data_IF_882630491267
#
_entry.id   IF_882630491267
#
_cell.length_a   1.000
_cell.length_b   1.000
_cell.length_c   1.000
_cell.angle_alpha   90.00
_cell.angle_beta   90.00
_cell.angle_gamma   90.00
#
_symmetry.space_group_name_H-M   'P 1'
#
loop_
_entity.id
_entity.type
_entity.pdbx_description
1 polymer ?
#
# COMPACT_ATOMS: atom_id res chain seq x y z
N UNK A 1 29.08 -9.30 -10.13
CA UNK A 1 28.22 -10.29 -10.82
C UNK A 1 27.21 -10.62 -9.77
N UNK A 2 25.78 -10.63 -9.71
CA UNK A 2 24.90 -10.66 -8.56
C UNK A 2 24.73 -12.23 -8.97
N UNK A 3 24.47 -13.00 -7.43
CA UNK A 3 24.48 -14.40 -7.26
C UNK A 3 23.16 -14.59 -8.17
N UNK A 4 23.41 -16.24 -8.65
CA UNK A 4 21.99 -16.03 -9.25
C UNK A 4 21.07 -16.67 -8.11
N UNK A 5 19.61 -16.32 -8.16
CA UNK A 5 18.63 -16.94 -7.08
C UNK A 5 17.49 -17.12 -7.51
N UNK A 6 16.83 -18.10 -7.25
CA UNK A 6 15.43 -18.71 -7.95
C UNK A 6 14.42 -18.75 -6.23
N UNK A 7 13.03 -18.86 -6.68
CA UNK A 7 11.76 -18.35 -6.22
C UNK A 7 10.68 -18.98 -6.87
N UNK A 8 9.62 -19.63 -6.07
CA UNK A 8 8.26 -19.93 -6.82
C UNK A 8 7.57 -18.24 -6.80
N UNK A 9 7.12 -17.74 -7.83
CA UNK A 9 6.60 -16.22 -8.20
C UNK A 9 4.95 -16.30 -8.13
N UNK A 10 4.41 -17.15 -7.61
CA UNK A 10 3.05 -17.66 -7.18
C UNK A 10 2.49 -18.10 -6.35
N UNK A 11 1.23 -17.84 -5.62
CA UNK A 11 0.81 -17.77 -4.82
C UNK A 11 0.72 -19.90 -4.64
N UNK A 12 0.97 -19.83 -2.89
CA UNK A 12 1.35 -21.63 -2.28
C UNK A 12 -0.02 -22.05 -2.67
N UNK A 13 -1.36 -21.61 -2.86
CA UNK A 13 -2.38 -22.23 -3.20
C UNK A 13 -2.41 -23.28 -4.60
N UNK A 14 -3.28 -24.31 -4.74
CA UNK A 14 -3.23 -25.22 -5.54
C UNK A 14 -3.49 -24.52 -6.91
N UNK A 15 -3.26 -24.39 -8.30
CA UNK A 15 -3.76 -23.73 -9.19
C UNK A 15 -3.22 -24.32 -10.15
N UNK A 16 -3.45 -24.12 -11.48
CA UNK A 16 -3.52 -24.61 -12.69
C UNK A 16 -1.99 -24.07 -13.15
N UNK A 17 -1.53 -23.30 -13.18
CA UNK A 17 0.05 -22.64 -13.63
C UNK A 17 0.49 -22.12 -12.18
N UNK A 18 1.90 -22.97 -12.01
CA UNK A 18 3.04 -22.29 -10.67
C UNK A 18 3.98 -21.58 -11.84
N UNK A 19 4.74 -20.50 -10.96
CA UNK A 19 5.80 -19.73 -12.25
C UNK A 19 7.11 -19.87 -10.34
N UNK A 20 8.39 -20.93 -11.04
CA UNK A 20 9.68 -20.67 -10.47
C UNK A 20 10.01 -19.58 -11.11
N UNK A 21 10.68 -18.46 -11.08
CA UNK A 21 11.28 -17.56 -11.33
C UNK A 21 13.11 -17.39 -10.72
N UNK A 22 13.67 -17.46 -11.86
CA UNK A 22 15.26 -16.99 -12.05
C UNK A 22 15.95 -15.90 -12.41
N UNK A 23 16.89 -15.15 -11.16
CA UNK A 23 17.59 -14.13 -12.07
C UNK A 23 18.99 -14.16 -11.27
N UNK A 24 20.02 -13.15 -12.50
CA UNK A 24 20.93 -13.00 -11.81
C UNK A 24 22.37 -13.43 -13.22
N UNK A 25 23.55 -13.53 -12.75
CA UNK A 25 24.31 -13.87 -13.90
C UNK A 25 24.84 -15.13 -13.98
N UNK A 26 24.50 -15.48 -15.23
CA UNK A 26 24.68 -16.79 -15.73
C UNK A 26 23.40 -18.10 -15.12
N UNK A 27 22.22 -17.18 -15.12
CA UNK A 27 20.56 -18.00 -14.35
C UNK A 27 20.42 -18.64 -15.66
N UNK A 28 20.73 -18.34 -17.30
CA UNK A 28 20.30 -19.39 -18.07
C UNK A 28 20.83 -20.48 -18.16
N UNK A 29 22.16 -20.55 -17.87
CA UNK A 29 22.95 -21.83 -17.37
C UNK A 29 22.67 -22.79 -16.21
N UNK A 30 22.21 -22.33 -15.46
CA UNK A 30 21.60 -22.97 -14.23
C UNK A 30 20.12 -23.47 -14.49
N UNK A 31 19.28 -22.61 -15.41
CA UNK A 31 18.54 -22.87 -16.04
C UNK A 31 18.30 -25.07 -17.04
N UNK A 32 19.32 -24.39 -17.78
CA UNK A 32 19.79 -25.52 -18.79
C UNK A 32 20.48 -26.68 -18.13
N UNK A 33 20.70 -26.78 -16.74
CA UNK A 33 21.10 -28.32 -16.17
C UNK A 33 19.96 -28.84 -15.85
N UNK A 34 19.12 -28.15 -15.58
CA UNK A 34 17.44 -28.92 -14.98
C UNK A 34 16.14 -28.99 -15.92
N UNK A 35 16.21 -28.40 -16.94
CA UNK A 35 15.30 -28.19 -17.80
C UNK A 35 15.92 -28.79 -19.85
N UNK A 36 15.17 -29.70 -20.28
CA UNK A 36 15.66 -29.95 -21.75
C UNK A 36 14.36 -29.52 -22.44
N UNK A 37 14.88 -28.62 -23.68
CA UNK A 37 13.93 -28.39 -24.52
C UNK A 37 13.39 -29.58 -25.22
N UNK A 38 12.03 -29.64 -25.81
CA UNK A 38 11.53 -30.69 -26.71
C UNK A 38 12.27 -30.78 -28.32
N UNK A 39 12.89 -29.37 -28.30
CA UNK A 39 13.58 -29.23 -29.57
C UNK A 39 15.65 -30.03 -29.73
N UNK A 40 15.45 -29.93 -28.50
CA UNK A 40 16.66 -30.79 -27.82
C UNK A 40 17.92 -29.50 -27.99
N UNK A 41 17.58 -28.53 -28.10
CA UNK A 41 18.57 -26.85 -28.31
C UNK A 41 18.42 -27.32 -26.69
N UNK A 42 19.72 -25.84 -26.57
CA UNK A 42 20.13 -25.04 -25.09
C UNK A 42 18.95 -23.73 -24.80
N UNK A 43 18.48 -23.75 -23.81
CA UNK A 43 18.15 -22.44 -23.40
C UNK A 43 18.91 -21.19 -23.63
N UNK A 44 19.86 -21.42 -23.74
CA UNK A 44 20.86 -20.35 -24.12
C UNK A 44 20.35 -19.81 -25.44
N UNK A 45 20.03 -20.55 -26.62
CA UNK A 45 19.73 -20.30 -28.34
C UNK A 45 17.72 -19.74 -28.31
N UNK A 46 16.95 -19.65 -27.02
CA UNK A 46 16.00 -19.70 -27.31
C UNK A 46 15.90 -17.84 -27.22
N UNK A 47 14.54 -17.67 -28.30
CA UNK A 47 14.71 -16.40 -28.60
C UNK A 47 13.75 -15.95 -27.22
N UNK A 48 14.60 -14.53 -27.18
CA UNK A 48 14.40 -13.57 -26.34
C UNK A 48 12.83 -13.53 -25.96
N UNK A 49 12.24 -13.50 -24.64
CA UNK A 49 10.68 -13.31 -24.01
C UNK A 49 9.58 -14.30 -25.00
N UNK A 50 9.77 -15.53 -25.25
CA UNK A 50 9.28 -16.17 -26.04
C UNK A 50 8.93 -17.35 -25.11
N UNK A 51 8.01 -17.92 -25.22
CA UNK A 51 7.30 -19.27 -24.44
C UNK A 51 8.01 -20.27 -25.74
N UNK A 52 9.15 -21.51 -24.83
CA UNK A 52 9.05 -22.65 -25.55
C UNK A 52 8.99 -23.80 -24.46
N UNK A 53 8.29 -24.70 -25.08
CA UNK A 53 7.96 -26.06 -24.40
C UNK A 53 9.15 -26.73 -23.97
N UNK A 54 9.09 -27.86 -23.13
CA UNK A 54 10.14 -28.68 -22.60
C UNK A 54 9.63 -29.28 -21.26
N UNK A 55 11.16 -30.16 -20.76
CA UNK A 55 10.67 -31.07 -19.70
C UNK A 55 11.43 -30.90 -18.24
N UNK A 56 10.75 -30.38 -17.17
CA UNK A 56 11.49 -30.13 -16.04
C UNK A 56 12.44 -31.46 -15.22
N UNK A 57 13.44 -31.67 -14.92
CA UNK A 57 14.11 -33.05 -14.14
C UNK A 57 14.45 -32.31 -12.87
N UNK A 58 14.81 -33.49 -12.45
CA UNK A 58 15.21 -33.63 -10.94
C UNK A 58 17.01 -33.89 -10.91
N UNK A 59 18.00 -33.81 -9.93
CA UNK A 59 18.58 -34.35 -9.88
C UNK A 59 19.38 -35.72 -10.15
N UNK A 60 17.80 -36.74 -10.26
CA UNK A 60 18.25 -37.81 -11.35
C UNK A 60 17.60 -38.31 -12.49
N UNK A 61 17.76 -36.43 -12.71
CA UNK A 61 17.05 -36.82 -14.53
C UNK A 61 15.40 -37.40 -14.69
N UNK A 62 15.02 -37.80 -13.28
CA UNK A 62 13.49 -37.81 -13.22
C UNK A 62 12.53 -36.76 -13.91
N UNK A 63 11.66 -37.08 -14.34
CA UNK A 63 10.45 -36.10 -14.83
C UNK A 63 9.63 -35.34 -13.68
N UNK A 64 9.87 -34.25 -13.85
CA UNK A 64 8.68 -33.56 -12.87
C UNK A 64 7.42 -32.93 -13.09
N UNK A 65 8.16 -32.54 -14.70
CA UNK A 65 6.68 -32.00 -15.12
C UNK A 65 7.22 -31.28 -16.72
N UNK A 66 5.97 -31.40 -17.55
CA UNK A 66 6.32 -30.65 -18.75
C UNK A 66 6.11 -29.36 -18.81
N UNK A 67 6.62 -28.54 -19.09
CA UNK A 67 5.84 -26.93 -18.49
C UNK A 67 6.99 -26.31 -20.09
N UNK A 68 6.29 -24.62 -19.84
CA UNK A 68 7.11 -24.10 -20.58
C UNK A 68 7.95 -23.65 -20.16
N UNK A 69 8.93 -22.60 -20.85
CA UNK A 69 10.29 -21.64 -20.20
C UNK A 69 10.14 -20.26 -20.95
N UNK A 70 10.33 -19.29 -20.48
CA UNK A 70 11.00 -18.41 -21.04
C UNK A 70 12.09 -17.29 -20.53
N UNK A 71 12.97 -16.94 -21.19
CA UNK A 71 14.15 -16.63 -21.00
C UNK A 71 13.97 -14.97 -21.60
N UNK A 72 14.29 -14.08 -20.51
CA UNK A 72 14.48 -12.72 -20.42
C UNK A 72 15.56 -12.19 -20.53
N UNK A 73 16.50 -11.81 -21.42
CA UNK A 73 17.89 -11.10 -21.56
C UNK A 73 17.81 -9.53 -20.64
N UNK A 74 18.93 -9.40 -19.94
CA UNK A 74 18.93 -8.26 -19.26
C UNK A 74 19.59 -7.24 -20.54
N UNK A 75 19.54 -5.57 -20.66
CA UNK A 75 18.71 -5.36 -19.44
C UNK A 75 17.14 -5.06 -19.45
N UNK A 76 16.32 -5.77 -20.39
CA UNK A 76 15.17 -5.67 -20.92
C UNK A 76 14.69 -7.00 -19.66
N UNK A 77 15.02 -7.22 -18.78
CA UNK A 77 13.97 -8.15 -17.71
C UNK A 77 13.20 -7.17 -16.55
N UNK A 78 12.67 -7.90 -15.75
CA UNK A 78 12.47 -7.37 -14.30
C UNK A 78 13.13 -6.50 -13.26
N UNK A 79 14.52 -7.56 -13.24
CA UNK A 79 15.38 -6.78 -12.43
C UNK A 79 16.94 -6.39 -12.98
N UNK A 80 16.40 -6.63 -14.72
CA UNK A 80 17.71 -5.99 -15.31
C UNK A 80 18.86 -7.03 -15.36
N UNK A 81 18.33 -7.77 -14.76
CA UNK A 81 19.62 -8.90 -15.18
C UNK A 81 18.54 -10.06 -16.39
N UNK A 82 19.70 -10.60 -16.18
CA UNK A 82 19.14 -12.24 -17.23
C UNK A 82 17.91 -12.68 -16.21
N UNK A 83 17.23 -13.35 -16.94
CA UNK A 83 16.00 -14.39 -16.13
C UNK A 83 15.25 -15.02 -16.74
N UNK A 84 15.12 -16.51 -15.94
CA UNK A 84 14.58 -17.39 -16.60
C UNK A 84 13.00 -17.59 -15.63
N UNK A 85 12.12 -17.99 -16.39
CA UNK A 85 10.94 -18.78 -15.70
C UNK A 85 10.36 -19.52 -16.05
N UNK A 86 10.54 -20.47 -15.44
CA UNK A 86 9.82 -21.77 -15.64
C UNK A 86 7.75 -21.43 -15.07
N UNK A 87 6.96 -21.96 -16.05
CA UNK A 87 5.62 -21.75 -16.05
C UNK A 87 4.61 -22.99 -16.10
N UNK A 88 5.45 -24.08 -14.86
CA UNK A 88 4.65 -25.09 -14.43
C UNK A 88 3.45 -25.67 -14.40
N UNK A 89 2.69 -26.86 -13.57
CA UNK A 89 1.63 -27.20 -13.07
C UNK A 89 1.59 -26.75 -11.92
N UNK A 90 0.75 -25.92 -11.15
CA UNK A 90 0.19 -25.01 -10.13
C UNK A 90 0.41 -26.34 -8.70
N UNK A 91 1.23 -27.14 -8.57
CA UNK A 91 1.10 -28.06 -7.42
C UNK A 91 1.93 -27.73 -6.29
N UNK A 92 2.09 -27.41 -5.65
CA UNK A 92 3.10 -27.02 -4.18
C UNK A 92 4.27 -28.10 -4.16
N UNK A 93 4.14 -29.54 -4.99
CA UNK A 93 5.06 -30.17 -4.91
C UNK A 93 5.96 -30.12 -6.23
N UNK A 94 5.19 -30.02 -6.84
CA UNK A 94 5.91 -30.14 -8.58
C UNK A 94 6.78 -28.89 -8.10
N UNK A 95 6.52 -27.24 -7.23
CA UNK A 95 7.54 -26.05 -7.85
C UNK A 95 8.09 -26.22 -6.48
N UNK A 96 7.80 -26.99 -5.41
CA UNK A 96 8.69 -27.57 -4.52
C UNK A 96 9.98 -28.27 -4.47
N UNK A 97 9.78 -29.39 -5.95
CA UNK A 97 10.82 -30.34 -6.22
C UNK A 97 11.50 -29.46 -7.28
N UNK A 98 10.92 -28.94 -8.43
CA UNK A 98 11.50 -27.86 -8.95
C UNK A 98 12.87 -26.52 -8.74
N UNK A 99 12.08 -26.15 -7.67
CA UNK A 99 13.10 -25.40 -6.99
C UNK A 99 14.20 -25.91 -6.27
N UNK A 100 14.09 -27.27 -5.75
CA UNK A 100 15.40 -28.26 -5.02
C UNK A 100 16.38 -28.20 -6.07
N UNK A 101 15.97 -29.45 -7.47
CA UNK A 101 16.80 -29.05 -8.63
C UNK A 101 17.50 -27.85 -8.99
N UNK A 102 16.95 -26.60 -9.01
CA UNK A 102 17.62 -25.29 -9.17
C UNK A 102 18.50 -24.94 -8.35
N UNK A 103 18.41 -24.90 -7.06
CA UNK A 103 19.19 -25.00 -5.42
C UNK A 103 20.37 -26.03 -5.84
N UNK A 104 20.74 -27.25 -5.89
CA UNK A 104 20.99 -28.29 -6.33
C UNK A 104 22.21 -27.87 -8.00
N UNK A 105 21.52 -26.86 -8.60
CA UNK A 105 21.87 -26.80 -10.01
C UNK A 105 23.11 -25.68 -9.69
N UNK A 106 22.98 -25.00 -8.53
CA UNK A 106 23.80 -23.45 -8.24
C UNK A 106 23.09 -22.40 -7.75
N UNK A 107 21.66 -22.52 -7.90
CA UNK A 107 20.88 -21.16 -7.49
C UNK A 107 20.85 -20.87 -6.35
N UNK A 108 20.70 -20.18 -5.85
CA UNK A 108 20.58 -19.87 -4.08
C UNK A 108 18.71 -19.18 -4.05
N UNK A 109 18.59 -19.69 -2.63
CA UNK A 109 16.93 -18.90 -2.79
C UNK A 109 16.67 -17.36 -2.33
N UNK A 110 16.61 -16.70 -2.87
CA UNK A 110 15.91 -15.82 -2.72
C UNK A 110 14.89 -15.09 -1.80
N UNK A 111 15.59 -14.15 -0.82
CA UNK A 111 15.27 -13.26 0.17
C UNK A 111 14.41 -12.87 -0.57
N UNK A 112 13.18 -12.42 0.50
CA UNK A 112 12.03 -11.57 0.79
C UNK A 112 12.21 -10.13 -0.33
N UNK A 113 11.92 -9.93 -0.81
CA UNK A 113 11.78 -8.45 -1.77
C UNK A 113 13.13 -8.60 -2.74
N UNK A 114 13.84 -9.65 -2.76
CA UNK A 114 15.23 -9.65 -3.46
C UNK A 114 14.89 -9.16 -5.31
N UNK A 115 13.97 -9.71 -5.02
CA UNK A 115 13.73 -9.62 -7.06
C UNK A 115 13.26 -8.01 -7.35
N UNK A 116 12.64 -7.55 -6.43
CA UNK A 116 12.41 -5.94 -6.72
C UNK A 116 13.46 -5.12 -6.40
N UNK A 117 14.16 -5.64 -4.93
CA UNK A 117 15.39 -4.86 -4.82
C UNK A 117 16.16 -4.68 -5.82
N UNK A 118 16.53 -5.70 -6.73
CA UNK A 118 17.67 -5.74 -7.47
C UNK A 118 16.57 -4.94 -8.89
N UNK A 119 16.15 -4.92 -9.08
CA UNK A 119 15.31 -4.05 -9.90
C UNK A 119 15.47 -2.76 -9.85
N UNK A 120 14.95 -2.17 -8.38
CA UNK A 120 15.74 -0.80 -7.76
C UNK A 120 17.04 -0.43 -7.67
N UNK A 121 17.61 -1.41 -7.22
CA UNK A 121 19.17 -1.24 -7.82
C UNK A 121 20.27 -0.99 -9.26
N UNK A 122 19.57 -1.87 -10.18
CA UNK A 122 20.03 -1.75 -11.20
C UNK A 122 18.53 -0.57 -12.54
N UNK A 123 18.09 0.08 -11.67
CA UNK A 123 17.71 1.73 -11.63
C UNK A 123 16.39 1.29 -12.98
N UNK A 124 15.63 -0.13 -12.67
CA UNK A 124 14.49 0.00 -13.23
C UNK A 124 13.54 0.43 -13.02
N UNK A 125 13.39 0.84 -12.19
CA UNK A 125 12.26 1.74 -11.14
C UNK A 125 13.30 2.08 -9.68
N UNK A 126 12.43 3.91 -9.39
CA UNK A 126 12.44 4.41 -7.89
C UNK A 126 12.40 3.45 -6.81
N UNK A 127 12.11 4.22 -5.64
CA UNK A 127 12.01 3.21 -4.40
C UNK A 127 10.29 3.91 -4.17
N UNK A 128 9.72 4.43 -5.05
CA UNK A 128 7.93 5.12 -4.58
C UNK A 128 7.32 3.84 -6.06
N UNK A 129 7.75 3.26 -6.90
CA UNK A 129 7.95 2.80 -7.50
C UNK A 129 7.70 1.39 -7.27
N UNK A 130 8.75 0.86 -6.25
CA UNK A 130 9.20 -0.53 -5.57
C UNK A 130 7.75 -0.47 -4.67
N UNK A 131 8.13 0.56 -3.82
CA UNK A 131 6.47 0.55 -3.10
C UNK A 131 5.40 0.25 -3.52
N UNK A 132 4.90 0.58 -4.46
CA UNK A 132 3.51 0.86 -5.08
C UNK A 132 3.41 -0.58 -5.48
N UNK A 133 4.34 -2.18 -6.09
CA UNK A 133 4.05 -3.01 -6.29
C UNK A 133 4.01 -3.69 -5.11
N UNK A 134 4.42 -3.81 -3.49
CA UNK A 134 3.28 -4.32 -3.29
C UNK A 134 2.10 -3.55 -2.61
N UNK A 135 1.49 -2.67 -2.41
CA UNK A 135 0.36 -1.93 -2.32
C UNK A 135 -0.51 -2.33 -3.46
N UNK A 136 0.29 -2.93 -4.84
CA UNK A 136 -0.33 -3.16 -5.71
C UNK A 136 -1.03 -4.71 -5.62
N UNK A 137 -0.30 -5.59 -4.69
CA UNK A 137 -0.08 -7.30 -4.74
C UNK A 137 -1.41 -7.10 -3.51
N UNK A 138 -1.25 -6.58 -2.68
CA UNK A 138 -1.62 -6.20 -1.35
C UNK A 138 -3.18 -5.27 -1.57
N UNK A 139 -3.58 -5.13 -3.00
CA UNK A 139 -4.73 -3.97 -2.54
C UNK A 139 -6.10 -4.67 -2.65
N UNK A 140 -7.16 -4.54 -2.12
CA UNK A 140 -8.35 -5.31 -1.73
C UNK A 140 -9.48 -4.52 -2.70
N UNK A 141 -8.89 -3.07 -2.88
CA UNK A 141 -10.46 -2.46 -3.67
C UNK A 141 -9.44 -1.99 -5.24
N UNK A 142 -10.59 -2.25 -5.89
CA UNK A 142 -10.40 -1.45 -7.38
C UNK A 142 -9.54 0.15 -7.16
N UNK A 143 -9.95 0.95 -6.46
CA UNK A 143 -9.40 2.38 -6.73
C UNK A 143 -7.55 2.13 -5.84
N UNK A 144 -7.48 1.22 -4.93
CA UNK A 144 -6.57 0.91 -4.51
C UNK A 144 -5.23 0.42 -5.36
N UNK A 145 -6.13 -0.74 -6.19
CA UNK A 145 -5.29 -0.89 -7.50
C UNK A 145 -4.93 -0.63 -8.22
N UNK A 146 -5.98 0.76 -8.69
CA UNK A 146 -5.66 1.16 -9.83
C UNK A 146 -4.65 2.60 -9.57
N UNK A 147 -4.53 3.33 -8.46
CA UNK A 147 -3.41 4.18 -7.40
C UNK A 147 -2.16 3.62 -7.47
N UNK A 148 -2.01 2.48 -6.99
CA UNK A 148 -0.89 1.74 -6.94
C UNK A 148 -0.19 1.26 -8.58
N UNK A 149 -0.68 0.92 -9.36
CA UNK A 149 -0.46 0.51 -10.67
C UNK A 149 -0.30 1.62 -11.37
N UNK A 150 -0.96 2.72 -11.11
CA UNK A 150 -0.45 4.17 -11.63
C UNK A 150 0.88 4.62 -11.20
N UNK A 151 1.17 4.90 -9.72
CA UNK A 151 1.98 4.93 -9.05
C UNK A 151 3.57 3.90 -9.70
N UNK A 152 3.27 2.53 -9.96
CA UNK A 152 4.18 1.36 -10.79
C UNK A 152 4.58 1.81 -11.66
N UNK A 153 3.56 2.61 -12.25
CA UNK A 153 3.91 3.16 -13.83
C UNK A 153 4.32 4.68 -14.04
N UNK A 154 5.01 4.98 -12.73
CA UNK A 154 6.01 6.31 -12.23
C UNK A 154 4.69 7.60 -12.53
N UNK A 155 4.18 7.61 -12.15
CA UNK A 155 2.79 8.70 -12.18
C UNK A 155 3.42 9.75 -11.13
N UNK A 156 3.82 9.23 -9.78
CA UNK A 156 4.36 10.23 -9.05
C UNK A 156 5.54 10.92 -9.01
N UNK A 157 7.18 9.78 -9.56
CA UNK A 157 8.25 9.93 -9.76
C UNK A 157 8.23 11.11 -11.05
N UNK A 158 7.07 11.68 -11.89
CA UNK A 158 6.94 12.61 -12.63
C UNK A 158 6.42 13.69 -12.50
N UNK A 159 5.49 13.70 -11.43
CA UNK A 159 4.98 14.84 -11.03
C UNK A 159 6.30 15.64 -9.83
N UNK A 160 6.96 14.47 -9.20
CA UNK A 160 7.97 15.07 -8.52
C UNK A 160 9.29 15.66 -9.32
N UNK A 161 9.62 14.93 -10.43
CA UNK A 161 10.95 15.29 -11.23
C UNK A 161 11.03 16.94 -11.11
N UNK A 162 10.14 17.84 -12.08
CA UNK A 162 10.09 18.86 -12.53
C UNK A 162 10.59 20.07 -11.10
N UNK A 163 10.00 19.58 -10.22
CA UNK A 163 10.60 20.20 -8.82
C UNK A 163 11.82 20.12 -8.46
N UNK A 164 11.79 18.70 -8.87
CA UNK A 164 13.87 18.00 -8.66
C UNK A 164 14.95 18.98 -9.43
N UNK A 165 14.46 19.07 -10.76
CA UNK A 165 14.93 19.81 -11.82
C UNK A 165 15.40 21.81 -11.28
N UNK A 166 13.98 21.83 -10.93
CA UNK A 166 14.25 23.48 -10.72
C UNK A 166 15.31 23.52 -9.08
N UNK A 167 15.24 22.93 -8.91
CA UNK A 167 16.13 22.53 -7.23
C UNK A 167 17.23 22.59 -8.01
N UNK A 168 17.95 21.61 -9.06
CA UNK A 168 18.96 21.39 -9.44
C UNK A 168 19.53 22.67 -10.40
N UNK A 169 18.87 23.60 -10.91
CA UNK A 169 18.68 25.12 -11.65
C UNK A 169 19.38 25.70 -11.01
N UNK A 170 18.69 25.88 -9.32
CA UNK A 170 19.05 26.72 -8.44
C UNK A 170 19.98 26.60 -7.22
N UNK A 171 20.58 25.27 -7.67
CA UNK A 171 21.39 25.07 -6.53
C UNK A 171 22.88 25.66 -7.18
N UNK A 172 22.44 24.84 -8.69
CA UNK A 172 23.66 24.94 -9.69
C UNK A 172 23.92 26.71 -9.97
N UNK A 173 23.41 27.85 -9.79
CA UNK A 173 23.22 28.61 -9.81
C UNK A 173 23.67 29.69 -8.70
N UNK A 174 23.29 28.84 -7.44
CA UNK A 174 23.66 29.62 -6.12
C UNK A 174 25.91 29.30 -6.15
N UNK A 175 25.96 28.09 -6.64
CA UNK A 175 27.24 28.06 -6.50
C UNK A 175 28.09 28.72 -7.02
N UNK A 176 27.30 29.30 -8.65
CA UNK A 176 28.05 29.74 -9.18
C UNK A 176 28.65 31.38 -8.77
N UNK A 177 27.87 31.82 -7.76
CA UNK A 177 27.39 33.20 -7.45
C UNK A 177 28.84 32.76 -6.28
N UNK A 178 28.18 31.89 -5.26
CA UNK A 178 29.42 31.56 -4.54
C UNK A 178 31.12 31.01 -4.25
N UNK A 179 31.22 30.67 -5.56
CA UNK A 179 32.54 30.22 -6.25
C UNK A 179 33.04 31.51 -7.20
N UNK A 180 32.40 32.68 -7.73
CA UNK A 180 32.81 33.68 -8.26
C UNK A 180 32.11 35.29 -7.65
N UNK A 181 32.68 35.13 -6.94
CA UNK A 181 32.17 36.59 -6.09
C UNK A 181 32.62 37.77 -6.44
N UNK A 182 33.60 37.99 -7.16
CA UNK A 182 33.83 39.55 -7.40
C UNK A 182 33.42 39.33 -9.43
N UNK A 183 32.84 38.26 -9.80
CA UNK A 183 32.43 38.52 -11.31
C UNK A 183 30.72 39.27 -11.06
N UNK A 184 30.88 40.26 -11.77
CA UNK A 184 29.31 40.76 -11.76
C UNK A 184 28.28 39.72 -12.88
N UNK A 185 28.05 38.51 -12.55
CA UNK A 185 26.83 37.42 -12.35
C UNK A 185 25.49 38.87 -12.22
N UNK A 186 24.89 38.19 -13.95
CA UNK A 186 23.94 38.63 -13.64
C UNK A 186 22.81 38.75 -12.38
N UNK A 187 22.28 39.74 -12.81
CA UNK A 187 21.02 39.94 -11.18
C UNK A 187 19.94 38.97 -11.00
N UNK A 188 20.24 38.36 -9.88
CA UNK A 188 20.31 37.12 -9.65
C UNK A 188 18.91 36.21 -9.77
N UNK A 189 17.68 36.68 -10.98
CA UNK A 189 16.57 36.46 -11.91
C UNK A 189 15.62 35.89 -10.07
N UNK A 190 16.03 36.43 -9.13
CA UNK A 190 15.35 36.33 -7.09
C UNK A 190 13.72 35.96 -7.65
N UNK A 191 13.27 37.24 -8.68
CA UNK A 191 11.83 37.05 -8.73
C UNK A 191 11.48 35.57 -9.48
N UNK A 192 12.50 35.32 -10.39
CA UNK A 192 12.07 34.21 -11.36
C UNK A 192 12.18 32.79 -10.45
N UNK A 193 13.35 32.64 -9.75
CA UNK A 193 13.86 31.85 -8.71
C UNK A 193 12.08 31.05 -7.56
N UNK A 194 12.62 32.78 -6.81
CA UNK A 194 11.43 33.16 -6.12
C UNK A 194 9.92 32.12 -6.37
N UNK A 195 9.53 32.93 -7.75
CA UNK A 195 7.81 32.03 -8.59
C UNK A 195 8.04 30.46 -8.98
N UNK A 196 9.29 30.29 -9.10
CA UNK A 196 9.64 28.38 -9.24
C UNK A 196 8.82 28.19 -7.83
N UNK A 197 9.89 28.29 -7.34
CA UNK A 197 9.93 27.32 -5.69
C UNK A 197 8.32 27.43 -5.19
N UNK A 198 8.03 29.14 -5.42
CA UNK A 198 6.56 29.00 -4.62
C UNK A 198 5.60 28.08 -5.85
N UNK A 199 5.05 28.03 -6.96
CA UNK A 199 4.93 27.06 -8.00
C UNK A 199 5.27 25.23 -7.25
N UNK A 200 6.36 25.20 -6.89
CA UNK A 200 6.83 23.94 -6.04
C UNK A 200 6.53 23.58 -5.09
N UNK A 201 6.56 24.60 -4.27
CA UNK A 201 5.45 24.78 -2.38
C UNK A 201 4.51 24.19 -2.66
N UNK A 202 3.46 24.77 -3.88
CA UNK A 202 1.99 24.80 -3.91
C UNK A 202 1.72 23.42 -4.53
N UNK A 203 2.91 22.80 -5.52
CA UNK A 203 2.41 21.02 -5.91
C UNK A 203 3.20 19.94 -4.72
N UNK A 204 3.97 20.37 -4.25
CA UNK A 204 4.67 19.29 -2.65
C UNK A 204 3.17 19.59 -1.94
N UNK A 205 2.56 20.93 -1.17
CA UNK A 205 1.64 21.01 -0.66
C UNK A 205 0.46 20.42 -1.28
N UNK A 206 0.38 20.46 -2.27
CA UNK A 206 -1.42 19.43 -2.73
C UNK A 206 -0.91 18.01 -3.09
N UNK A 207 0.10 17.91 -2.86
CA UNK A 207 0.42 15.91 -2.65
C UNK A 207 -0.12 15.77 -1.24
N UNK A 208 0.79 16.46 -0.02
CA UNK A 208 -0.07 16.53 1.00
C UNK A 208 -0.96 16.56 1.59
N UNK A 209 -1.90 17.38 1.32
CA UNK A 209 -3.63 17.09 1.45
C UNK A 209 -3.98 15.86 0.58
N UNK A 210 -3.61 15.06 -0.33
CA UNK A 210 -4.14 13.53 -0.36
C UNK A 210 -3.23 12.78 0.13
N UNK A 211 -2.79 12.82 1.28
CA UNK A 211 -2.67 11.45 2.19
C UNK A 211 -3.49 10.86 2.82
N UNK A 212 -4.42 11.97 3.51
CA UNK A 212 -5.51 11.22 4.33
C UNK A 212 -6.38 10.64 3.88
N UNK A 213 -6.84 10.52 2.24
CA UNK A 213 -7.11 9.98 1.59
C UNK A 213 -6.67 8.90 0.88
N UNK A 214 -5.36 9.23 0.66
CA UNK A 214 -4.27 7.69 0.46
C UNK A 214 -4.15 6.64 1.37
N UNK A 215 -4.12 7.52 2.98
CA UNK A 215 -4.22 6.48 4.09
C UNK A 215 -5.49 5.54 4.41
N UNK A 216 -6.90 6.02 3.50
CA UNK A 216 -7.47 5.12 3.83
C UNK A 216 -8.06 4.39 2.55
N UNK A 217 -7.56 4.79 1.35
CA UNK A 217 -7.22 4.11 0.47
C UNK A 217 -5.71 2.35 0.82
N UNK A 218 -5.01 2.77 1.62
CA UNK A 218 -4.10 1.88 1.66
C UNK A 218 -4.99 0.88 2.73
N UNK A 219 -5.26 1.45 3.84
CA UNK A 219 -5.29 0.60 5.15
C UNK A 219 -6.93 0.45 5.27
N UNK A 220 -7.38 1.02 4.59
CA UNK A 220 -9.16 1.13 4.96
C UNK A 220 -9.22 2.27 6.15
N UNK A 221 -10.84 2.37 5.97
CA UNK A 221 -11.26 3.10 6.92
C UNK A 221 -11.48 2.82 8.19
N UNK A 222 -10.64 3.20 9.18
CA UNK A 222 -10.61 2.32 10.64
C UNK A 222 -12.29 3.13 11.31
N UNK A 223 -13.00 1.79 11.78
CA UNK A 223 -14.27 1.67 11.70
C UNK A 223 -14.87 1.43 13.13
N UNK A 224 -15.42 2.38 14.14
CA UNK A 224 -15.88 1.65 15.15
C UNK A 224 -17.30 1.78 15.60
N UNK A 225 -17.49 0.03 16.07
CA UNK A 225 -18.83 -0.18 16.04
C UNK A 225 -19.14 0.20 17.41
N UNK A 226 -20.50 0.92 17.83
CA UNK A 226 -20.39 1.55 19.54
C UNK A 226 -22.13 1.28 19.87
N UNK A 227 -22.59 1.41 20.88
CA UNK A 227 -23.77 1.23 21.33
C UNK A 227 -24.01 0.33 22.61
N UNK A 228 -25.29 0.73 23.64
CA UNK A 228 -25.16 -0.57 24.76
C UNK A 228 -25.33 -1.65 24.04
N UNK A 229 -24.80 -2.48 25.97
CA UNK A 229 -24.86 -3.68 25.69
C UNK A 229 -25.81 -4.74 25.00
N UNK A 230 -26.30 -5.89 24.39
CA UNK A 230 -27.26 -6.21 23.58
C UNK A 230 -28.12 -6.19 22.54
N UNK A 231 -27.49 -4.52 22.41
CA UNK A 231 -28.38 -3.37 21.12
C UNK A 231 -28.11 -4.26 19.80
N UNK A 232 -26.60 -5.67 19.66
CA UNK A 232 -26.59 -6.14 18.31
C UNK A 232 -25.29 -5.56 17.91
N UNK A 233 -24.74 -5.62 18.68
CA UNK A 233 -23.19 -4.64 17.87
C UNK A 233 -22.56 -6.09 17.41
N UNK A 234 -22.33 -7.58 18.21
CA UNK A 234 -21.96 -8.40 17.85
C UNK A 234 -22.20 -9.25 16.64
N UNK A 235 -23.77 -9.61 16.69
CA UNK A 235 -24.62 -9.51 15.40
C UNK A 235 -23.94 -8.99 14.41
N UNK A 236 -24.03 -7.37 14.28
CA UNK A 236 -23.57 -6.79 13.42
C UNK A 236 -22.35 -6.89 12.78
N UNK A 237 -21.00 -7.10 13.42
CA UNK A 237 -19.73 -7.43 13.44
C UNK A 237 -19.60 -8.70 12.25
N UNK A 238 -21.11 -9.85 13.52
CA UNK A 238 -20.43 -10.97 12.18
C UNK A 238 -21.60 -11.23 11.21
N UNK A 239 -22.19 -10.41 10.92
CA UNK A 239 -22.52 -10.03 9.55
C UNK A 239 -22.17 -9.38 8.86
N UNK A 240 -21.32 -7.99 9.04
CA UNK A 240 -20.50 -7.79 8.13
C UNK A 240 -19.09 -8.66 8.26
N UNK A 241 -18.76 -9.12 8.71
CA UNK A 241 -17.92 -10.03 8.47
C UNK A 241 -18.32 -11.43 7.60
N UNK A 242 -19.88 -11.52 7.35
CA UNK A 242 -20.11 -12.41 6.61
C UNK A 242 -20.78 -11.89 5.10
N UNK A 243 -20.48 -10.61 5.05
CA UNK A 243 -20.63 -9.95 3.74
C UNK A 243 -19.18 -9.90 2.87
N UNK A 244 -19.50 -10.09 1.87
CA UNK A 244 -18.07 -10.58 0.38
C UNK A 244 -17.06 -10.50 1.99
N UNK A 245 -16.25 -11.08 1.85
CA UNK A 245 -15.29 -11.47 2.16
C UNK A 245 -13.72 -11.13 1.26
N UNK A 246 -13.76 -9.93 1.46
CA UNK A 246 -12.29 -10.17 0.77
C UNK A 246 -10.97 -11.28 1.18
N UNK A 247 -10.79 -11.70 0.45
CA UNK A 247 -9.98 -12.83 0.38
C UNK A 247 -8.83 -12.39 1.05
N UNK A 248 -8.77 -11.75 2.32
CA UNK A 248 -7.51 -11.74 3.08
C UNK A 248 -7.11 -13.34 2.92
N UNK A 249 -5.50 -13.21 2.23
CA UNK A 249 -4.73 -14.46 2.08
C UNK A 249 -4.24 -15.06 3.56
N UNK A 250 -4.56 -15.97 4.01
CA UNK A 250 -4.30 -16.73 5.43
C UNK A 250 -2.91 -16.37 5.08
N UNK A 251 -1.72 -15.89 5.17
CA UNK A 251 -0.33 -16.09 5.45
C UNK A 251 -0.17 -16.24 6.77
N UNK A 252 0.30 -16.92 7.02
CA UNK A 252 0.70 -17.63 8.71
C UNK A 252 2.02 -16.71 8.94
N UNK A 253 1.78 -15.92 10.04
CA UNK A 253 3.15 -15.38 10.34
C UNK A 253 2.52 -13.60 11.28
N UNK A 254 1.34 -13.00 10.94
CA UNK A 254 1.06 -11.83 11.61
C UNK A 254 0.56 -11.94 13.40
N UNK A 255 0.77 -12.98 14.10
CA UNK A 255 0.72 -13.10 15.13
C UNK A 255 0.88 -12.29 15.89
N UNK A 256 0.53 -10.55 16.53
CA UNK A 256 1.06 -10.49 17.74
C UNK A 256 0.20 -8.79 17.49
N UNK A 257 -0.20 -8.51 16.67
CA UNK A 257 -1.11 -7.22 16.86
C UNK A 257 -2.82 -7.80 16.86
N UNK A 258 -3.58 -6.95 17.39
CA UNK A 258 -4.96 -7.04 17.61
C UNK A 258 -5.94 -7.70 16.59
N UNK A 259 -6.36 -8.68 16.37
CA UNK A 259 -7.55 -9.41 15.08
C UNK A 259 -8.11 -8.39 15.04
N UNK A 260 -8.08 -7.76 14.14
CA UNK A 260 -8.56 -6.49 13.03
C UNK A 260 -9.38 -7.48 11.88
N UNK A 261 -10.23 -7.22 12.12
CA UNK A 261 -11.31 -7.87 11.15
C UNK A 261 -11.68 -6.78 10.14
N UNK A 262 -11.17 -6.93 8.97
CA UNK A 262 -10.93 -6.13 7.85
C UNK A 262 -12.51 -6.95 6.51
N UNK A 263 -13.16 -6.17 6.78
CA UNK A 263 -14.56 -6.36 5.52
C UNK A 263 -14.61 -5.40 4.20
N UNK A 264 -14.77 -5.73 3.50
CA UNK A 264 -15.33 -4.42 2.24
C UNK A 264 -16.82 -4.62 2.46
N UNK A 265 -17.36 -3.33 2.14
CA UNK A 265 -18.99 -2.86 2.61
C UNK A 265 -18.97 -2.13 1.12
N UNK A 266 -19.61 -2.15 0.57
CA UNK A 266 -19.80 -1.41 -0.85
C UNK A 266 -18.33 -1.52 -1.55
N UNK A 267 -18.02 -0.43 -1.87
CA UNK A 267 -16.89 -0.37 -2.67
C UNK A 267 -15.67 0.13 -1.32
N UNK A 268 -15.80 0.15 -0.12
CA UNK A 268 -15.37 0.65 0.92
C UNK A 268 -14.35 -0.40 1.92
N UNK A 269 -13.29 -0.38 2.17
CA UNK A 269 -12.55 -1.32 3.15
C UNK A 269 -12.55 -1.16 3.79
N UNK A 270 -13.25 -1.84 4.99
CA UNK A 270 -13.11 -1.19 6.76
C UNK A 270 -12.86 -1.70 7.44
N UNK A 271 -11.62 -1.35 8.45
CA UNK A 271 -11.08 -2.12 9.67
C UNK A 271 -11.82 -1.76 10.62
N UNK A 272 -12.29 -3.07 10.97
CA UNK A 272 -13.22 -3.15 12.65
C UNK A 272 -12.37 -2.66 13.46
N UNK A 273 -12.32 -1.82 14.49
CA UNK A 273 -11.47 -1.31 15.30
C UNK A 273 -11.57 -2.31 16.48
N UNK A 274 -11.23 -3.36 17.29
CA UNK A 274 -11.27 -3.89 18.38
C UNK A 274 -12.04 -3.52 19.43
N UNK A 275 -12.93 -3.68 19.54
CA UNK A 275 -14.44 -3.34 20.68
C UNK A 275 -13.51 -4.64 21.47
N UNK A 276 -12.61 -5.22 22.15
CA UNK A 276 -12.07 -6.14 22.95
C UNK A 276 -13.45 -6.85 23.51
N UNK A 277 -14.02 -7.96 22.93
CA UNK A 277 -15.65 -8.48 23.22
C UNK A 277 -16.11 -9.41 22.67
N UNK A 278 -15.65 -9.32 21.17
CA UNK A 278 -16.23 -10.13 20.24
C UNK A 278 -15.42 -11.56 20.30
N UNK A 279 -14.29 -11.62 20.77
CA UNK A 279 -13.91 -13.10 20.59
C UNK A 279 -13.24 -13.80 22.33
N UNK A 280 -13.99 -13.43 23.17
CA UNK A 280 -14.28 -13.64 24.34
C UNK A 280 -14.80 -13.89 25.35
N UNK A 281 -15.45 -15.44 25.16
CA UNK A 281 -16.35 -15.87 25.81
C UNK A 281 -17.63 -15.25 26.53
N UNK A 282 -18.46 -15.78 26.68
CA UNK A 282 -19.74 -16.19 27.70
C UNK A 282 -19.00 -15.54 28.85
N UNK A 283 -19.67 -14.65 29.71
CA UNK A 283 -19.83 -14.61 31.48
C UNK A 283 -18.84 -13.49 31.24
N UNK A 284 -19.53 -12.83 32.67
CA UNK A 284 -18.96 -11.17 33.51
C UNK A 284 -18.56 -10.62 33.52
N UNK A 285 -19.06 -9.24 33.69
CA UNK A 285 -18.89 -7.95 34.02
C UNK A 285 -18.70 -7.28 32.35
N UNK A 286 -19.55 -6.81 32.01
CA UNK A 286 -19.46 -5.29 31.19
C UNK A 286 -19.75 -4.25 32.06
N UNK A 287 -18.77 -3.43 32.94
CA UNK A 287 -19.16 -2.68 33.53
C UNK A 287 -18.01 -1.46 32.90
N UNK A 288 -17.75 -1.47 31.87
CA UNK A 288 -16.50 -0.79 31.16
C UNK A 288 -17.00 0.40 29.69
N UNK A 289 -17.90 0.23 29.70
CA UNK A 289 -18.96 0.62 27.92
C UNK A 289 -18.39 2.19 27.79
N UNK A 290 -18.64 3.09 28.45
CA UNK A 290 -18.30 4.33 27.86
C UNK A 290 -17.13 4.54 27.97
N UNK A 291 -16.00 4.42 28.51
CA UNK A 291 -14.77 4.97 28.28
C UNK A 291 -14.05 4.10 26.88
N UNK A 292 -14.61 2.55 27.25
CA UNK A 292 -14.13 2.45 25.60
C UNK A 292 -14.64 2.51 24.54
N UNK A 293 -15.91 3.10 24.98
CA UNK A 293 -16.47 3.53 23.16
C UNK A 293 -15.93 5.14 22.53
N UNK A 294 -15.53 5.70 23.79
CA UNK A 294 -15.04 6.60 23.57
C UNK A 294 -13.21 6.92 23.46
N UNK A 295 -12.44 5.69 23.50
CA UNK A 295 -11.23 5.43 22.60
C UNK A 295 -11.55 4.86 21.70
N UNK A 296 -12.59 4.34 21.02
CA UNK A 296 -12.66 4.32 19.82
C UNK A 296 -13.00 4.58 18.91
N UNK A 297 -14.13 5.61 19.38
CA UNK A 297 -14.66 6.85 18.89
C UNK A 297 -13.62 7.79 18.09
N UNK A 298 -12.41 8.02 19.28
CA UNK A 298 -11.05 8.79 18.92
C UNK A 298 -10.26 8.42 17.94
N UNK A 299 -10.01 7.24 17.83
CA UNK A 299 -9.35 6.71 16.92
C UNK A 299 -10.12 6.00 15.46
N UNK A 300 -11.45 6.30 15.02
CA UNK A 300 -12.08 6.01 13.73
C UNK A 300 -11.88 7.17 12.89
N UNK A 301 -11.97 6.26 11.60
CA UNK A 301 -12.29 7.02 10.84
C UNK A 301 -14.38 7.15 10.50
N UNK A 302 -14.74 6.59 10.86
CA UNK A 302 -15.91 6.21 11.01
C UNK A 302 -16.85 5.40 11.90
N UNK A 303 -17.81 6.07 12.45
CA UNK A 303 -18.45 6.15 13.95
C UNK A 303 -19.66 5.65 13.52
N UNK A 304 -20.17 4.01 13.90
CA UNK A 304 -21.37 2.98 13.39
C UNK A 304 -21.79 2.60 14.98
N UNK A 305 -22.61 4.22 15.52
CA UNK A 305 -23.50 3.69 16.38
C UNK A 305 -24.78 3.01 16.27
N UNK A 306 -24.79 1.62 17.02
CA UNK A 306 -25.68 1.15 16.87
C UNK A 306 -27.02 0.84 18.47
N UNK A 307 -28.28 1.12 17.82
CA UNK A 307 -29.27 1.33 19.38
C UNK A 307 -30.39 0.32 19.01
N UNK A 308 -31.05 -0.32 20.29
CA UNK A 308 -32.48 -1.41 19.77
C UNK A 308 -33.43 -0.15 19.54
N UNK A 309 -34.05 -0.03 17.94
CA UNK A 309 -35.25 0.60 17.87
C UNK A 309 -36.68 0.02 18.77
N UNK A 310 -36.64 -1.05 19.49
CA UNK A 310 -37.81 -1.44 19.59
C UNK A 310 -37.76 -1.23 21.35
N UNK A 311 -37.07 -0.25 21.83
CA UNK A 311 -37.08 0.42 23.14
C UNK A 311 -36.59 1.77 23.11
N UNK A 312 -37.09 2.92 23.77
CA UNK A 312 -36.92 3.98 23.84
C UNK A 312 -35.40 4.71 23.97
N UNK A 313 -35.31 5.26 23.47
CA UNK A 313 -33.54 5.82 24.05
C UNK A 313 -33.86 6.46 25.58
N UNK A 314 -32.41 5.65 26.23
CA UNK A 314 -32.02 6.21 27.62
C UNK A 314 -31.12 6.86 28.11
N UNK A 315 -30.40 7.59 28.85
CA UNK A 315 -29.48 8.32 29.09
C UNK A 315 -28.08 7.90 29.13
N UNK A 316 -27.87 6.30 28.66
CA UNK A 316 -26.64 5.78 28.18
C UNK A 316 -26.50 5.75 26.64
N UNK A 317 -27.41 5.78 26.02
CA UNK A 317 -28.03 6.08 24.31
C UNK A 317 -27.53 7.08 24.79
N UNK A 318 -27.98 8.37 24.97
CA UNK A 318 -27.90 9.46 24.30
C UNK A 318 -26.10 10.30 24.84
N UNK A 319 -25.76 9.15 26.06
CA UNK A 319 -24.23 9.51 26.35
C UNK A 319 -23.15 9.41 25.29
N UNK A 320 -23.45 8.08 24.57
CA UNK A 320 -22.82 7.94 23.59
C UNK A 320 -23.06 8.73 21.90
N UNK A 321 -24.53 9.02 21.85
CA UNK A 321 -24.64 9.74 20.60
C UNK A 321 -23.87 11.11 21.03
N UNK A 322 -23.77 11.77 21.92
CA UNK A 322 -22.76 13.05 22.25
C UNK A 322 -21.19 12.86 21.48
N UNK A 323 -20.75 11.49 22.22
CA UNK A 323 -19.35 11.26 21.75
C UNK A 323 -19.58 11.31 20.27
N UNK A 324 -20.41 10.51 19.71
CA UNK A 324 -20.51 10.06 17.93
C UNK A 324 -20.33 11.81 17.00
N UNK A 325 -20.97 12.40 17.92
CA UNK A 325 -21.61 13.74 17.62
C UNK A 325 -19.68 14.62 17.23
N UNK A 326 -18.91 14.25 17.68
CA UNK A 326 -17.83 15.04 17.93
C UNK A 326 -16.89 14.66 16.64
N UNK A 327 -17.41 13.13 15.64
CA UNK A 327 -17.04 13.09 14.78
C UNK A 327 -17.45 13.50 13.28
N UNK A 328 -16.79 13.82 12.57
CA UNK A 328 -17.27 14.08 11.05
C UNK A 328 -18.47 12.80 10.32
N UNK A 329 -18.02 12.26 10.46
CA UNK A 329 -18.24 10.51 9.43
C UNK A 329 -18.83 9.81 10.67
N UNK A 330 -20.06 9.65 11.17
CA UNK A 330 -21.05 9.11 11.67
C UNK A 330 -22.30 8.85 11.62
N UNK A 331 -22.97 6.99 11.42
CA UNK A 331 -23.71 6.83 10.57
C UNK A 331 -24.64 5.89 12.01
N UNK A 332 -25.93 6.07 12.08
CA UNK A 332 -26.80 5.41 13.22
C UNK A 332 -27.58 4.54 12.56
N UNK A 333 -27.27 3.22 13.02
CA UNK A 333 -28.23 1.93 13.12
C UNK A 333 -29.24 1.96 14.04
N UNK A 334 -30.38 2.08 13.45
CA UNK A 334 -31.57 1.56 14.84
C UNK A 334 -31.98 -0.18 14.50
N UNK A 335 -31.18 -0.89 15.29
CA UNK A 335 -31.56 -2.21 14.76
C UNK A 335 -32.74 -3.76 15.53
N UNK A 336 -33.46 -4.27 15.18
CA UNK A 336 -34.26 -4.90 15.77
C UNK A 336 -35.92 -4.43 15.11
N UNK A 337 -35.48 -4.34 14.21
CA UNK A 337 -36.88 -3.70 13.59
C UNK A 337 -38.13 -4.49 13.29
N UNK A 338 -37.70 -5.77 13.58
CA UNK A 338 -38.87 -7.15 14.00
C UNK A 338 -39.26 -7.11 14.87
N UNK A 339 -38.87 -6.55 16.03
CA UNK A 339 -39.68 -6.60 17.20
C UNK A 339 -40.64 -4.87 17.48
N UNK A 340 -40.91 -3.94 16.17
CA UNK A 340 -41.56 -3.15 16.71
C UNK A 340 -40.60 -1.40 16.29
N UNK A 341 -41.03 -0.40 16.97
CA UNK A 341 -40.79 1.01 16.88
C UNK A 341 -40.90 1.71 17.76
N UNK A 342 -40.46 1.87 18.65
CA UNK A 342 -40.18 2.73 19.52
C UNK A 342 -39.44 3.80 19.84
N UNK A 343 -37.87 4.11 18.90
CA UNK A 343 -37.53 5.06 18.40
C UNK A 343 -37.60 5.93 16.71
N UNK A 344 -38.16 6.47 16.56
CA UNK A 344 -38.29 7.69 15.30
C UNK A 344 -36.37 7.76 14.38
N UNK A 345 -36.53 7.46 13.43
CA UNK A 345 -35.39 8.05 13.11
C UNK A 345 -35.20 9.38 12.84
N UNK A 346 -35.96 10.30 13.09
CA UNK A 346 -35.60 12.02 12.94
C UNK A 346 -35.62 12.32 15.22
N UNK A 347 -35.35 11.45 15.62
CA UNK A 347 -35.01 11.38 17.08
C UNK A 347 -33.55 11.63 17.43
N UNK A 348 -32.47 10.84 16.59
CA UNK A 348 -31.21 10.94 16.42
C UNK A 348 -30.90 11.85 15.83
N UNK A 349 -29.49 12.81 16.07
CA UNK A 349 -28.65 13.34 15.88
C UNK A 349 -28.02 13.14 14.51
N UNK A 350 -28.33 12.22 13.60
CA UNK A 350 -27.16 11.55 12.64
C UNK A 350 -27.70 11.87 11.75
N UNK A 351 -27.14 12.92 10.55
CA UNK A 351 -27.46 12.90 8.81
C UNK A 351 -28.21 11.79 8.58
N UNK A 352 -27.25 10.49 8.80
CA UNK A 352 -27.42 8.84 8.43
C UNK A 352 -28.17 8.12 9.18
N UNK A 353 -29.64 7.93 9.47
CA UNK A 353 -29.97 6.90 10.31
C UNK A 353 -30.70 6.19 9.06
N UNK A 354 -30.49 4.40 9.79
CA UNK A 354 -30.45 3.73 8.89
C UNK A 354 -31.37 2.37 10.03
N UNK A 355 -32.72 2.34 9.73
CA UNK A 355 -33.53 1.21 10.67
C UNK A 355 -32.86 -0.17 9.65
N UNK A 356 -32.38 -1.18 10.58
CA UNK A 356 -32.24 -2.63 10.62
C UNK A 356 -32.49 -3.55 10.96
N UNK A 357 -32.43 -4.79 10.65
CA UNK A 357 -32.57 -5.64 11.19
C UNK A 357 -31.44 -6.75 11.04
N UNK A 358 -30.69 -7.18 12.01
CA UNK A 358 -29.04 -7.91 12.07
C UNK A 358 -29.54 -9.20 11.75
N UNK A 359 -30.46 -10.13 12.06
CA UNK A 359 -31.26 -11.08 12.09
C UNK A 359 -31.51 -11.43 11.11
N UNK A 360 -32.30 -10.57 10.19
CA UNK A 360 -33.03 -11.23 8.40
C UNK A 360 -31.64 -10.38 7.61
N UNK A 361 -30.80 -9.75 8.04
CA UNK A 361 -29.91 -8.80 6.99
C UNK A 361 -31.20 -7.35 6.48
N UNK A 362 -32.10 -7.07 6.93
CA UNK A 362 -33.03 -5.86 5.88
C UNK A 362 -31.99 -4.79 6.34
N UNK A 363 -32.15 -3.82 5.47
CA UNK A 363 -31.60 -2.34 5.83
C UNK A 363 -29.76 -2.55 5.71
N UNK A 364 -28.92 -3.96 5.70
CA UNK A 364 -27.30 -3.76 6.01
C UNK A 364 -26.97 -2.76 4.36
N UNK A 365 -27.87 -3.33 3.34
CA UNK A 365 -27.55 -2.46 1.72
C UNK A 365 -27.30 -1.02 2.27
N UNK A 366 -28.21 -0.20 2.57
CA UNK A 366 -28.38 1.17 2.65
C UNK A 366 -26.71 1.46 3.82
N UNK A 367 -26.43 0.69 4.37
CA UNK A 367 -25.02 1.11 5.51
C UNK A 367 -24.03 1.03 4.08
N UNK A 368 -23.86 0.26 3.14
CA UNK A 368 -22.99 0.31 2.05
C UNK A 368 -23.20 1.69 1.49
N UNK A 369 -24.46 1.43 0.89
CA UNK A 369 -24.49 3.19 0.20
C UNK A 369 -24.09 4.04 0.79
N UNK A 370 -24.22 4.36 2.31
CA UNK A 370 -24.23 5.94 3.20
C UNK A 370 -22.98 5.89 3.18
N UNK A 371 -21.88 4.53 3.51
CA UNK A 371 -20.45 4.35 3.91
C UNK A 371 -19.82 5.15 2.29
N UNK A 372 -20.04 4.37 1.39
CA UNK A 372 -20.05 4.78 0.06
C UNK A 372 -19.65 6.14 -0.30
N UNK A 373 -20.94 6.93 0.09
CA UNK A 373 -21.02 8.42 -0.04
C UNK A 373 -20.22 8.83 1.25
N UNK A 374 -20.13 8.56 2.14
CA UNK A 374 -19.01 9.15 3.19
C UNK A 374 -17.75 9.53 2.62
N UNK A 375 -17.32 8.41 1.73
CA UNK A 375 -15.33 8.12 1.61
C UNK A 375 -15.76 8.48 0.16
N UNK A 376 -16.32 9.04 -0.55
CA UNK A 376 -16.52 9.10 -2.46
C UNK A 376 -15.27 9.47 -2.30
N UNK A 377 -14.00 9.40 -3.61
CA UNK A 377 -12.80 9.62 -3.96
C UNK A 377 -13.27 11.44 -4.73
N UNK A 378 -13.01 12.29 -4.31
CA UNK A 378 -12.98 13.37 -5.26
C UNK A 378 -11.79 13.54 -6.45
N UNK A 379 -10.56 12.48 -5.63
CA UNK A 379 -9.53 12.69 -6.24
C UNK A 379 -9.41 11.50 -7.26
N UNK A 380 -8.34 11.50 -8.24
CA UNK A 380 -8.53 10.01 -9.22
C UNK A 380 -7.64 9.63 -8.62
N UNK A 381 -7.60 8.27 -8.11
CA UNK A 381 -7.25 6.95 -8.12
C UNK A 381 -6.18 6.85 -9.42
N UNK A 382 -5.00 7.67 -9.58
CA UNK A 382 -4.19 7.56 -11.40
C UNK A 382 -2.85 7.25 -11.43
N UNK A 383 -2.72 7.63 -9.65
CA UNK A 383 -1.33 6.78 -9.38
C UNK A 383 -0.85 8.55 -8.84
N UNK A 384 -1.50 9.54 -8.78
CA UNK A 384 -0.97 10.92 -7.77
C UNK A 384 -1.34 10.93 -6.56
N UNK A 385 -1.95 9.93 -6.30
CA UNK A 385 -2.45 10.35 -4.28
C UNK A 385 -1.16 9.49 -3.68
N UNK A 386 -0.91 10.37 -2.69
CA UNK A 386 -0.17 9.44 -1.40
C UNK A 386 -0.55 8.57 -0.40
N UNK A 387 0.24 7.42 -0.76
CA UNK A 387 -0.50 6.06 0.22
C UNK A 387 0.66 5.91 1.24
N UNK A 388 1.76 6.50 1.72
CA UNK A 388 3.08 6.16 2.29
C UNK A 388 3.56 6.87 3.51
N UNK A 389 3.42 6.82 4.91
CA UNK A 389 3.59 7.32 5.59
C UNK A 389 5.48 8.13 5.50
N UNK A 390 6.33 7.44 4.90
CA UNK A 390 7.44 7.54 4.70
C UNK A 390 7.40 8.49 3.36
N UNK A 391 7.18 8.68 2.38
CA UNK A 391 6.78 9.35 1.33
C UNK A 391 5.86 11.19 2.02
N UNK A 392 5.06 10.37 2.85
CA UNK A 392 4.22 12.00 3.18
C UNK A 392 5.60 12.60 4.37
N UNK A 393 6.05 11.92 5.14
CA UNK A 393 7.30 12.33 6.34
C UNK A 393 8.13 13.09 5.56
N UNK A 394 8.78 12.94 4.15
CA UNK A 394 9.97 13.40 2.81
C UNK A 394 9.47 14.58 2.26
N UNK A 395 7.81 14.58 1.54
CA UNK A 395 7.63 15.58 1.20
C UNK A 395 6.67 16.86 2.35
N UNK A 396 6.81 16.17 3.35
CA UNK A 396 6.57 17.29 4.26
C UNK A 396 8.00 18.44 4.89
N UNK A 397 8.73 17.46 4.72
CA UNK A 397 10.42 18.01 5.06
C UNK A 397 10.84 18.68 3.88
N UNK A 398 10.91 17.94 2.72
CA UNK A 398 11.06 19.16 1.53
C UNK A 398 10.11 20.21 1.33
N UNK A 399 8.95 19.78 1.83
CA UNK A 399 7.97 21.22 1.26
C UNK A 399 8.45 22.38 3.17
N UNK A 400 8.22 21.56 4.12
CA UNK A 400 9.18 22.81 5.32
C UNK A 400 10.33 23.99 4.90
N UNK A 401 11.56 23.03 4.26
CA UNK A 401 12.39 23.01 3.89
C UNK A 401 12.59 24.54 2.67
N UNK A 402 11.79 23.92 1.47
CA UNK A 402 11.42 25.08 0.79
C UNK A 402 10.73 26.46 0.99
N UNK A 403 9.67 25.94 2.12
CA UNK A 403 9.19 27.43 2.10
C UNK A 403 10.35 28.22 3.24
N UNK A 404 11.50 27.27 3.71
CA UNK A 404 12.41 28.69 4.39
C UNK A 404 13.50 28.85 3.78
N UNK A 405 13.75 28.29 2.51
CA UNK A 405 14.58 29.01 0.69
C UNK A 405 13.28 30.06 0.53
N UNK A 406 12.42 30.01 0.61
CA UNK A 406 11.35 31.04 0.03
C UNK A 406 11.69 32.37 0.99
N UNK A 407 11.46 31.88 2.01
CA UNK A 407 11.58 32.95 3.32
C UNK A 407 12.61 33.62 3.36
N UNK A 408 13.80 32.95 3.06
CA UNK A 408 15.66 33.68 3.33
C UNK A 408 15.63 34.70 2.25
N UNK A 409 15.15 33.78 0.92
CA UNK A 409 14.76 34.81 -0.54
C UNK A 409 14.29 36.08 -0.22
N UNK A 410 13.37 36.05 0.30
CA UNK A 410 12.33 37.65 0.94
C UNK A 410 13.21 38.45 1.51
N UNK A 411 14.01 37.42 2.40
CA UNK A 411 14.40 38.52 3.99
C UNK A 411 16.18 39.15 3.35
N UNK A 412 16.74 38.66 2.02
CA UNK A 412 17.63 38.95 1.56
C UNK A 412 18.61 38.23 2.24
N UNK A 413 18.30 37.41 3.02
CA UNK A 413 19.47 36.14 3.62
C UNK A 413 20.50 36.36 2.54
N UNK A 414 21.74 35.90 3.23
CA UNK A 414 23.11 35.54 2.01
C UNK A 414 22.72 34.16 1.78
N UNK A 415 23.10 33.97 0.51
CA UNK A 415 23.20 32.81 -0.82
C UNK A 415 23.56 31.34 0.25
N UNK A 416 24.14 31.66 0.92
CA UNK A 416 24.98 30.29 1.65
C UNK A 416 23.67 29.86 2.31
N UNK A 417 23.24 30.41 3.06
CA UNK A 417 22.02 30.25 4.28
C UNK A 417 21.03 29.66 3.39
N UNK A 418 20.83 30.49 2.56
CA UNK A 418 19.26 29.99 1.36
C UNK A 418 19.54 28.50 0.95
N UNK A 419 21.03 28.44 0.13
CA UNK A 419 21.51 27.18 -0.46
C UNK A 419 21.52 25.91 0.35
N UNK A 420 21.70 26.35 1.55
CA UNK A 420 21.45 24.85 2.61
C UNK A 420 20.28 24.52 2.76
N UNK A 421 18.78 25.49 2.74
CA UNK A 421 17.80 25.11 2.81
C UNK A 421 17.34 24.39 1.87
N UNK A 422 17.81 24.59 0.49
CA UNK A 422 17.95 24.04 -0.83
C UNK A 422 18.40 22.37 -0.87
N UNK A 423 19.19 22.75 -0.73
CA UNK A 423 19.81 21.24 -0.10
C UNK A 423 19.47 20.38 0.46
N UNK A 424 18.54 20.54 1.47
CA UNK A 424 17.79 19.95 2.51
C UNK A 424 16.57 19.49 2.29
N UNK A 425 16.03 20.88 1.12
CA UNK A 425 14.90 19.96 0.30
C UNK A 425 14.82 19.01 -0.69
N UNK A 426 16.32 19.23 -1.32
CA UNK A 426 16.84 17.84 -2.55
C UNK A 426 17.10 16.23 -2.02
N UNK A 427 18.04 16.93 -0.55
CA UNK A 427 17.90 15.43 0.06
C UNK A 427 16.90 14.72 0.63
N UNK A 428 15.98 15.82 1.09
CA UNK A 428 14.40 14.80 1.26
C UNK A 428 13.59 14.02 0.30
N UNK A 429 13.66 15.25 -0.81
CA UNK A 429 13.22 14.53 -2.46
C UNK A 429 14.09 13.61 -2.72
N UNK A 430 15.07 13.34 -2.39
CA UNK A 430 16.20 12.49 -2.91
C UNK A 430 16.07 10.99 -2.39
N UNK A 431 15.45 11.36 -0.57
CA UNK A 431 14.43 10.26 0.08
C UNK A 431 13.53 9.16 -0.12
N UNK A 432 12.75 9.90 -1.33
CA UNK A 432 11.45 9.42 -1.85
C UNK A 432 11.48 8.47 -3.12
N UNK A 433 12.34 9.06 -3.92
CA UNK A 433 12.95 8.35 -4.94
C UNK A 433 13.87 6.82 -4.19
N UNK A 434 14.82 7.37 -3.55
CA UNK A 434 15.50 6.11 -3.08
C UNK A 434 16.88 6.96 -3.58
N UNK A 435 17.76 8.08 -3.96
CA UNK A 435 18.17 8.69 -4.04
C UNK A 435 19.82 8.86 -3.14
N UNK A 436 18.76 9.10 -2.01
CA UNK A 436 19.77 9.36 -0.58
C UNK A 436 19.05 8.62 0.16
N UNK A 437 18.75 7.38 0.11
CA UNK A 437 18.12 6.61 1.24
C UNK A 437 18.88 5.80 1.67
N UNK A 438 19.09 5.41 3.46
CA UNK A 438 19.97 5.00 4.09
C UNK A 438 19.79 3.47 4.01
N UNK A 439 20.65 2.92 3.48
CA UNK A 439 20.26 1.36 3.62
C UNK A 439 19.76 0.24 4.49
N UNK A 440 19.42 0.72 5.81
CA UNK A 440 18.71 0.02 6.49
C UNK A 440 17.34 0.11 6.13
N UNK A 441 16.67 1.43 6.07
CA UNK A 441 15.31 2.12 5.19
C UNK A 441 15.06 0.78 3.97
N UNK A 442 15.91 1.11 2.93
CA UNK A 442 15.63 0.16 1.78
C UNK A 442 16.00 -1.46 2.11
N UNK A 443 16.41 -2.06 3.39
CA UNK A 443 16.32 -3.83 3.89
C UNK A 443 14.85 -3.70 4.35
N UNK A 444 14.29 -2.21 5.34
CA UNK A 444 13.32 -2.41 5.63
C UNK A 444 12.11 -2.64 4.93
N UNK A 445 11.86 -1.77 3.64
CA UNK A 445 10.79 -1.82 2.69
C UNK A 445 11.29 -3.43 2.25
N UNK A 446 11.94 -3.63 1.60
CA UNK A 446 12.29 -4.95 1.13
C UNK A 446 11.72 -6.20 1.78
N UNK A 447 12.09 -6.63 3.67
CA UNK A 447 11.35 -7.10 4.04
C UNK A 447 9.76 -7.56 4.33
N UNK A 448 9.38 -6.12 3.63
CA UNK A 448 7.99 -6.67 3.45
C UNK A 448 7.26 -6.97 2.36
N UNK A 449 7.95 -7.11 1.49
CA UNK A 449 7.79 -8.36 0.00
C UNK A 449 7.52 -9.97 0.44
N UNK A 450 6.67 -10.86 -0.51
CA UNK A 450 6.70 -12.00 -0.31
C UNK A 450 8.02 -12.59 -0.89
N UNK A 451 8.42 -13.76 -1.21
CA UNK A 451 9.56 -14.43 -1.47
C UNK A 451 8.81 -14.51 -2.75
N UNK A 452 9.76 -14.01 -3.85
CA UNK A 452 9.32 -14.68 -5.60
C UNK A 452 9.08 -13.08 -5.84
N UNK A 453 8.69 -11.58 -5.05
CA UNK A 453 9.10 -10.45 -5.79
C UNK A 453 10.30 -9.88 -5.04
#
# INVERSE_FOLDING_TARGET
>A
MSHVIAAVSTGASVSAIGIIRLSGDGCIAVADKVFTLNSGKSLEESPNRRLVLGTLHDKQRRVIDQCMAVVSRGPHSYTGEDTVEFHCHGSPAVLAAGLEALYLAGALPAKRGEFTKRAFLNGKMDLTQAEAVIDLIEADTADAAANAAGQVGGKLQKQLAPIYDDLTNLCSHFHTVLDYPDEDIEDFGLEQYSKSLRGDAKALYALLQTYGQGRILRQGVAAAIVGKPNVGKSSLLNALAGFDRCIVTDIPGTTRDTVEETVLLGSTRLRLIDTAGIRETADAVEAMGVRRSREAVENADLVIFVCDGSQPLDEEDQAIIDLCMEQENAVALMNKTDLGSAVEPGELPFLNVIPICVKTGAGLDRLADAVDAMFENETPCDGSILTNARQYGAIRRAYEAMLRSLQGLQLGITPDAVLTDVELTMEAMGEITGATVREDITARIFERFCVGK
#
